data_IF_694012780815
#
_entry.id   IF_694012780815
#
_cell.length_a   1.000
_cell.length_b   1.000
_cell.length_c   1.000
_cell.angle_alpha   90.00
_cell.angle_beta   90.00
_cell.angle_gamma   90.00
#
_symmetry.space_group_name_H-M   'P 1'
#
loop_
_entity.id
_entity.type
_entity.pdbx_description
1 polymer ?
#
# COMPACT_ATOMS: atom_id res chain seq x y z
N UNK A 1 18.42 -15.30 -21.87
CA UNK A 1 17.01 -14.68 -21.09
C UNK A 1 17.51 -13.75 -20.14
N UNK A 2 17.31 -12.34 -20.47
CA UNK A 2 17.38 -11.01 -20.44
C UNK A 2 16.23 -10.60 -20.50
N UNK A 3 15.30 -10.42 -18.64
CA UNK A 3 14.54 -9.86 -19.16
C UNK A 3 15.49 -8.40 -18.46
N UNK A 4 14.81 -7.47 -18.76
CA UNK A 4 15.21 -6.15 -18.93
C UNK A 4 15.20 -5.93 -17.84
N UNK A 5 15.63 -5.56 -16.95
CA UNK A 5 15.41 -4.65 -15.70
C UNK A 5 15.35 -3.49 -16.10
N UNK A 6 14.33 -2.93 -16.34
CA UNK A 6 13.69 -1.55 -16.16
C UNK A 6 14.95 -0.31 -14.95
N UNK A 7 16.06 -0.20 -15.41
CA UNK A 7 16.43 0.73 -14.52
C UNK A 7 15.52 1.64 -14.49
N UNK A 8 15.08 2.00 -13.19
CA UNK A 8 13.76 3.08 -12.43
C UNK A 8 15.00 4.16 -12.62
N UNK A 9 14.24 5.16 -13.09
CA UNK A 9 15.06 6.62 -13.46
C UNK A 9 15.02 6.58 -11.84
N UNK A 10 16.64 8.10 -11.48
CA UNK A 10 16.53 8.17 -10.15
C UNK A 10 15.36 8.82 -9.33
N UNK A 11 14.34 9.67 -10.00
CA UNK A 11 13.27 9.99 -9.22
C UNK A 11 12.48 8.48 -8.88
N UNK A 12 12.66 7.53 -8.66
CA UNK A 12 11.36 6.52 -8.01
C UNK A 12 11.87 5.94 -7.21
N UNK A 13 13.18 6.21 -5.97
CA UNK A 13 13.58 5.49 -4.74
C UNK A 13 14.31 6.61 -3.99
N UNK A 14 13.40 7.62 -3.96
CA UNK A 14 13.55 9.17 -3.39
C UNK A 14 14.18 8.50 -1.96
N UNK A 15 13.32 8.10 -1.23
CA UNK A 15 13.33 7.57 0.27
C UNK A 15 14.58 6.67 0.46
N UNK A 16 14.89 5.44 -0.34
CA UNK A 16 16.16 4.73 -0.24
C UNK A 16 18.02 6.03 -0.92
N UNK A 17 17.32 6.70 -1.47
CA UNK A 17 18.90 8.13 -1.84
C UNK A 17 18.87 8.87 -0.41
N UNK A 18 17.40 9.31 0.06
CA UNK A 18 17.35 9.72 1.01
C UNK A 18 18.23 9.06 2.67
N UNK A 19 18.53 7.77 2.23
CA UNK A 19 19.03 6.96 3.33
C UNK A 19 17.72 6.74 4.41
N UNK A 20 16.37 6.42 4.03
CA UNK A 20 15.88 6.35 5.23
C UNK A 20 15.56 4.59 5.25
N UNK A 21 15.26 3.62 6.71
CA UNK A 21 15.01 2.76 6.64
C UNK A 21 13.71 2.18 6.82
N UNK A 22 13.40 3.04 6.75
CA UNK A 22 11.46 2.53 6.84
C UNK A 22 10.46 3.74 6.66
N UNK A 23 9.40 3.37 5.93
CA UNK A 23 8.51 3.80 5.54
C UNK A 23 7.06 3.33 6.16
N UNK A 24 6.47 4.58 6.77
CA UNK A 24 5.44 4.10 7.11
C UNK A 24 4.02 5.07 7.40
N UNK A 25 3.30 4.12 6.12
CA UNK A 25 1.80 4.70 5.92
C UNK A 25 0.79 4.72 6.49
N UNK A 26 -0.15 4.94 6.69
CA UNK A 26 -1.03 5.61 7.40
C UNK A 26 -2.13 5.55 6.77
N UNK A 27 -3.78 4.61 6.45
CA UNK A 27 -4.81 4.46 5.67
C UNK A 27 -6.02 4.52 6.25
N UNK A 28 -7.00 5.04 6.11
CA UNK A 28 -8.35 5.34 6.93
C UNK A 28 -8.81 4.27 5.83
N UNK A 29 -8.21 3.31 5.28
CA UNK A 29 -9.23 2.28 4.77
C UNK A 29 -10.59 2.63 3.74
N UNK A 30 -10.75 3.91 3.88
CA UNK A 30 -12.10 3.95 2.76
C UNK A 30 -12.19 3.44 1.63
N UNK A 31 -13.30 3.40 1.07
CA UNK A 31 -13.38 3.07 -0.23
C UNK A 31 -12.77 3.79 -1.67
N UNK A 32 -11.96 3.39 -2.19
CA UNK A 32 -11.63 3.83 -3.39
C UNK A 32 -9.96 4.46 -3.33
N UNK A 33 -9.53 5.76 -2.66
CA UNK A 33 -8.00 6.02 -3.07
C UNK A 33 -6.97 5.14 -1.71
N UNK A 34 -7.78 4.77 -0.46
CA UNK A 34 -7.24 4.77 0.67
C UNK A 34 -7.09 3.09 0.53
N UNK A 35 -8.55 2.26 -0.32
CA UNK A 35 -7.93 0.71 -0.33
C UNK A 35 -6.74 0.89 -1.91
N UNK A 36 -7.29 1.97 -2.91
CA UNK A 36 -6.24 1.62 -3.91
C UNK A 36 -4.63 1.48 -3.47
N UNK A 37 -4.42 2.74 -2.05
CA UNK A 37 -2.61 2.91 -2.13
C UNK A 37 -2.48 1.96 -1.53
N UNK A 38 -3.43 0.88 -0.55
CA UNK A 38 -2.80 -0.23 0.76
C UNK A 38 -2.93 -1.36 -0.48
N UNK A 39 -3.08 -1.74 -1.70
CA UNK A 39 -3.20 -2.50 -2.82
C UNK A 39 -1.68 -2.62 -3.08
N UNK A 40 -1.44 -1.23 -3.02
CA UNK A 40 -0.01 -0.72 -3.99
C UNK A 40 0.93 -1.32 -2.92
N UNK A 41 0.36 -0.42 -1.71
CA UNK A 41 1.82 -0.68 -0.80
C UNK A 41 2.35 -2.08 -0.60
N UNK A 42 1.16 -2.89 -0.49
CA UNK A 42 1.03 -4.47 -0.07
C UNK A 42 1.98 -5.25 -1.07
N UNK A 43 1.66 -4.58 -2.33
CA UNK A 43 2.43 -5.22 -3.62
C UNK A 43 4.05 -4.48 -2.97
N UNK A 44 4.65 -3.83 -2.04
CA UNK A 44 5.53 -2.84 -2.32
C UNK A 44 6.65 -3.68 -1.04
N UNK A 45 6.14 -4.33 0.01
CA UNK A 45 6.73 -4.77 1.08
C UNK A 45 8.03 -6.03 0.87
N UNK A 46 7.43 -6.72 0.14
CA UNK A 46 8.88 -7.63 -0.16
C UNK A 46 9.89 -6.81 -1.39
N UNK A 47 9.38 -5.83 -2.27
CA UNK A 47 10.14 -5.61 -2.90
C UNK A 47 11.60 -4.98 -2.62
N UNK A 48 11.67 -4.09 -1.58
CA UNK A 48 12.66 -3.28 -1.62
C UNK A 48 13.31 -2.95 0.05
N UNK A 49 14.90 -2.99 0.28
CA UNK A 49 15.35 -2.99 1.19
C UNK A 49 15.34 -2.30 2.15
N UNK A 50 14.18 -1.27 2.47
CA UNK A 50 13.36 -0.34 2.69
C UNK A 50 12.14 -1.03 3.87
N UNK A 51 12.41 -0.99 5.22
CA UNK A 51 11.05 -1.14 6.18
C UNK A 51 9.51 -0.77 6.02
N UNK A 52 8.40 -1.51 4.88
CA UNK A 52 7.32 -0.53 4.65
C UNK A 52 6.30 -1.09 5.83
N UNK A 53 5.29 -0.18 6.63
CA UNK A 53 4.87 -0.22 7.42
C UNK A 53 3.72 0.61 6.87
N UNK A 54 2.32 -0.33 7.03
CA UNK A 54 1.09 -0.29 7.44
C UNK A 54 0.28 -0.01 8.47
N UNK A 55 -0.59 0.72 8.65
CA UNK A 55 -1.48 0.88 9.56
C UNK A 55 -2.67 1.26 9.43
N UNK A 56 -3.67 0.64 9.33
CA UNK A 56 -5.20 1.15 9.54
C UNK A 56 -5.61 2.26 10.53
N UNK A 57 -6.45 3.41 10.60
CA UNK A 57 -6.99 4.33 10.98
C UNK A 57 -8.27 3.87 11.03
N UNK A 58 -9.22 2.73 11.37
CA UNK A 58 -10.34 2.76 10.71
C UNK A 58 -11.30 3.75 12.31
N UNK A 59 -12.05 4.55 11.67
CA UNK A 59 -13.24 4.97 12.29
C UNK A 59 -13.98 3.98 13.36
N UNK A 60 -14.54 2.84 12.63
CA UNK A 60 -15.49 1.74 13.44
C UNK A 60 -15.08 0.59 12.43
N UNK A 61 -15.31 -0.51 13.41
CA UNK A 61 -15.18 -2.06 13.04
C UNK A 61 -16.38 -2.26 11.79
N UNK A 62 -16.99 -1.80 11.42
CA UNK A 62 -18.00 -1.90 10.30
C UNK A 62 -18.44 -0.88 9.56
N UNK A 63 -17.20 -0.18 9.13
CA UNK A 63 -17.29 1.15 8.45
C UNK A 63 -17.62 0.74 6.45
N UNK A 64 -17.51 -0.68 6.41
CA UNK A 64 -18.11 -1.42 5.02
C UNK A 64 -19.17 -1.67 5.36
N UNK A 65 -19.99 -1.79 6.13
CA UNK A 65 -21.20 -2.12 6.50
C UNK A 65 -22.04 -1.71 5.24
N UNK A 66 -22.11 -0.25 4.54
CA UNK A 66 -23.18 0.11 3.57
C UNK A 66 -22.46 -0.03 2.25
N UNK A 67 -21.61 -0.68 2.28
CA UNK A 67 -20.94 -1.02 0.71
C UNK A 67 -21.45 -1.74 0.21
N UNK A 68 -21.44 -1.83 -1.11
CA UNK A 68 -22.08 -2.95 -2.13
C UNK A 68 -21.01 -4.62 -1.45
N UNK A 69 -21.65 -5.21 -2.59
CA UNK A 69 -21.03 -6.82 -2.02
C UNK A 69 -19.62 -6.72 -2.71
N UNK A 70 -19.24 -5.96 -4.14
CA UNK A 70 -18.51 -6.55 -4.80
C UNK A 70 -17.14 -5.36 -3.71
N UNK A 71 -17.44 -4.33 -3.84
CA UNK A 71 -16.52 -3.46 -2.98
C UNK A 71 -16.16 -3.99 -1.61
N UNK A 72 -16.80 -4.94 -0.72
CA UNK A 72 -17.09 -5.87 0.33
C UNK A 72 -16.29 -6.36 0.38
N UNK A 73 -15.78 -7.56 -1.18
CA UNK A 73 -15.27 -8.81 -1.69
C UNK A 73 -13.81 -8.10 -1.83
N UNK A 74 -13.80 -6.96 -2.44
CA UNK A 74 -12.58 -6.70 -2.53
C UNK A 74 -11.72 -5.96 -1.05
N UNK A 75 -12.56 -5.31 -0.38
CA UNK A 75 -11.91 -4.73 1.03
C UNK A 75 -11.74 -5.84 1.63
N UNK A 76 -12.29 -6.82 2.37
CA UNK A 76 -12.01 -8.53 3.29
C UNK A 76 -10.25 -8.64 3.27
N UNK A 77 -10.07 -9.05 1.92
CA UNK A 77 -8.20 -9.29 2.03
C UNK A 77 -7.37 -8.15 2.89
N UNK A 78 -7.53 -7.30 2.81
CA UNK A 78 -7.15 -5.21 2.98
C UNK A 78 -6.92 -5.33 4.50
N UNK A 79 -8.29 -5.90 5.31
CA UNK A 79 -8.71 -5.03 6.27
C UNK A 79 -8.23 -6.32 7.61
#
# INVERSE_FOLDING_TARGET
MLAIDREATPQEYRALEWGYKRIQFYSGMALGVDTAAVEIILGLKDKYPIEINLTAAIHCINQDAKWNNLDKQKYSPLA
#
